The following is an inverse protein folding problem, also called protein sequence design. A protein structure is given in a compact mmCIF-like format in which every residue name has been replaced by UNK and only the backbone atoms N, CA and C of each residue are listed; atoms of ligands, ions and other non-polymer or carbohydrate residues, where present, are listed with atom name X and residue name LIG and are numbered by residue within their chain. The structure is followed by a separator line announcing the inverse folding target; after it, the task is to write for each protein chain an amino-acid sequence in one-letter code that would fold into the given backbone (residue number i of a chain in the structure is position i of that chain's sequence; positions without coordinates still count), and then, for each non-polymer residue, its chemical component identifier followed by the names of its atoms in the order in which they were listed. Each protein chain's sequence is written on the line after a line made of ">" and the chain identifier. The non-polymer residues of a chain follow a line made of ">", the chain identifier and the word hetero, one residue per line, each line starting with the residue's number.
data_IF_774300615800
#
_entry.id   IF_774300615800
#
_cell.length_a   1.000
_cell.length_b   1.000
_cell.length_c   1.000
_cell.angle_alpha   90.00
_cell.angle_beta   90.00
_cell.angle_gamma   90.00
#
_symmetry.space_group_name_H-M   'P 1'
#
loop_
_entity.id
_entity.type
_entity.pdbx_description
1 polymer ?
#
# COMPACT_ATOMS: atom_id res chain seq x y z
N UNK A 1 5.02 2.44 -30.80
CA UNK A 1 4.80 4.19 -30.62
C UNK A 1 4.56 4.25 -29.35
N UNK A 2 5.83 4.59 -28.79
CA UNK A 2 6.39 5.05 -27.43
C UNK A 2 6.00 6.19 -27.12
N UNK A 3 4.50 6.14 -26.22
CA UNK A 3 4.19 8.00 -25.65
C UNK A 3 5.03 7.74 -24.55
N UNK A 4 5.96 9.53 -24.48
CA UNK A 4 6.67 10.12 -23.30
C UNK A 4 5.70 9.45 -21.78
N UNK A 5 6.66 8.90 -21.51
CA UNK A 5 6.95 8.86 -20.08
C UNK A 5 8.34 9.51 -19.22
N UNK A 6 7.85 10.52 -19.63
CA UNK A 6 9.16 11.57 -19.63
C UNK A 6 9.30 12.59 -18.61
N UNK A 7 9.22 12.35 -17.57
CA UNK A 7 8.96 13.34 -15.75
C UNK A 7 10.00 12.45 -15.08
N UNK A 8 11.50 12.62 -15.19
CA UNK A 8 13.03 12.31 -14.90
C UNK A 8 12.41 13.16 -13.24
N UNK A 9 11.78 13.90 -12.57
CA UNK A 9 11.71 14.49 -11.31
C UNK A 9 10.71 13.19 -10.47
N UNK A 10 9.89 12.85 -11.42
CA UNK A 10 8.77 12.10 -10.62
C UNK A 10 9.32 10.72 -10.08
N UNK A 11 10.27 10.12 -10.85
CA UNK A 11 10.78 8.78 -10.94
C UNK A 11 11.69 8.72 -9.83
N UNK A 12 12.63 10.12 -9.49
CA UNK A 12 13.54 9.88 -8.09
C UNK A 12 12.15 9.71 -6.85
N UNK A 13 10.81 9.61 -7.03
CA UNK A 13 10.11 10.05 -5.57
C UNK A 13 9.18 9.11 -5.61
N UNK A 14 8.58 8.87 -6.69
CA UNK A 14 7.95 7.62 -6.97
C UNK A 14 7.98 6.77 -8.00
N UNK A 15 8.26 5.44 -7.64
CA UNK A 15 8.68 4.43 -8.84
C UNK A 15 7.12 3.84 -9.23
N UNK A 16 6.29 4.25 -9.65
CA UNK A 16 5.44 4.20 -10.39
C UNK A 16 5.16 2.28 -11.08
N UNK A 17 6.52 2.03 -11.78
CA UNK A 17 6.46 0.53 -12.54
C UNK A 17 6.70 -0.20 -11.49
N UNK A 18 7.15 -0.20 -10.27
CA UNK A 18 7.51 -0.57 -8.83
C UNK A 18 6.21 -1.15 -7.76
N UNK A 19 5.51 0.21 -7.83
CA UNK A 19 4.30 0.19 -6.79
C UNK A 19 3.39 -0.83 -7.66
N UNK A 20 3.07 -0.58 -9.18
CA UNK A 20 1.97 -1.33 -10.33
C UNK A 20 2.45 -2.93 -10.45
N UNK A 21 3.89 -3.12 -9.82
CA UNK A 21 4.26 -4.58 -10.21
C UNK A 21 4.25 -5.28 -9.02
N UNK A 22 3.93 -4.70 -7.70
CA UNK A 22 3.52 -5.37 -6.45
C UNK A 22 2.44 -5.17 -6.62
N UNK A 23 1.44 -5.12 -7.14
CA UNK A 23 -0.34 -5.00 -7.58
C UNK A 23 -1.10 -5.58 -8.74
N UNK A 24 0.39 -6.50 -9.51
CA UNK A 24 0.11 -7.06 -10.47
C UNK A 24 -0.11 -6.73 -11.55
N UNK A 25 0.28 -5.13 -11.88
CA UNK A 25 -0.34 -4.16 -12.99
C UNK A 25 -1.34 -3.61 -13.17
N UNK A 26 -2.23 -3.57 -11.63
CA UNK A 26 -3.59 -3.10 -11.73
C UNK A 26 -3.86 -1.74 -11.01
N UNK A 27 -3.91 -0.93 -12.26
CA UNK A 27 -3.44 0.38 -12.12
C UNK A 27 -4.72 1.52 -11.33
N UNK A 28 -5.95 0.31 -11.50
CA UNK A 28 -7.40 1.30 -10.70
C UNK A 28 -6.57 1.13 -9.73
N UNK A 29 -6.84 -0.37 -9.15
CA UNK A 29 -6.25 -0.42 -7.41
C UNK A 29 -5.27 0.70 -6.97
N UNK A 30 -3.99 0.42 -7.99
CA UNK A 30 -3.02 1.49 -7.87
C UNK A 30 -3.41 2.84 -7.36
N UNK A 31 -4.14 3.48 -8.17
CA UNK A 31 -4.97 4.95 -8.07
C UNK A 31 -5.39 5.13 -6.62
N UNK A 32 -6.22 3.82 -6.41
CA UNK A 32 -7.10 3.46 -4.96
C UNK A 32 -6.25 3.96 -3.96
N UNK A 33 -4.84 2.83 -3.99
CA UNK A 33 -3.95 3.04 -2.72
C UNK A 33 -3.50 4.27 -2.97
N UNK A 34 -2.92 4.87 -3.72
CA UNK A 34 -2.46 5.99 -3.91
C UNK A 34 -3.19 7.64 -3.43
N UNK A 35 -4.72 7.20 -3.69
CA UNK A 35 -5.61 8.13 -2.84
C UNK A 35 -5.72 7.93 -1.44
N UNK A 36 -5.77 6.33 -0.88
CA UNK A 36 -5.52 5.96 0.46
C UNK A 36 -4.55 6.61 1.11
N UNK A 37 -2.98 6.58 0.41
CA UNK A 37 -1.30 6.75 1.16
C UNK A 37 -1.89 8.00 1.70
N UNK A 38 -2.71 9.47 0.59
CA UNK A 38 -3.02 10.41 0.92
C UNK A 38 -3.43 11.29 2.07
N UNK A 39 -4.68 9.99 2.43
CA UNK A 39 -5.72 10.22 2.97
C UNK A 39 -5.05 9.84 4.57
N UNK A 40 -4.15 8.97 4.73
CA UNK A 40 -3.83 7.84 5.80
C UNK A 40 -2.80 8.42 6.65
N UNK A 41 -1.64 8.74 5.45
CA UNK A 41 -0.25 9.54 6.10
C UNK A 41 0.15 10.38 5.66
N UNK A 42 -0.99 11.39 5.36
CA UNK A 42 -0.01 13.51 4.64
C UNK A 42 0.29 13.99 6.07
N UNK A 43 -0.13 13.43 7.89
CA UNK A 43 0.16 13.90 8.64
C UNK A 43 0.75 13.02 9.80
N UNK A 44 1.83 11.91 8.77
CA UNK A 44 2.13 11.28 10.04
C UNK A 44 3.48 12.05 10.56
N UNK A 45 3.95 12.47 10.27
CA UNK A 45 5.13 12.94 10.64
C UNK A 45 4.89 13.83 11.66
N UNK A 46 3.63 14.70 11.58
CA UNK A 46 3.10 15.60 12.87
C UNK A 46 2.55 14.47 13.81
N UNK A 47 2.19 13.54 13.37
CA UNK A 47 1.93 12.50 14.43
C UNK A 47 2.71 12.13 15.46
N UNK A 48 3.82 11.44 14.69
CA UNK A 48 5.36 11.03 15.32
C UNK A 48 5.91 11.97 15.95
N UNK A 49 6.02 13.30 15.77
CA UNK A 49 6.42 14.35 16.74
C UNK A 49 5.43 14.55 18.09
N UNK A 50 4.06 13.99 17.76
CA UNK A 50 3.04 14.79 18.85
C UNK A 50 3.13 13.65 19.50
N UNK A 51 3.39 12.34 19.29
CA UNK A 51 3.66 10.84 20.04
C UNK A 51 4.81 11.29 20.91
N UNK A 52 6.01 11.95 20.41
CA UNK A 52 7.62 11.93 20.90
C UNK A 52 7.24 12.72 21.75
N UNK A 53 6.82 13.79 21.69
CA UNK A 53 6.58 14.76 22.71
C UNK A 53 5.84 14.61 23.91
N UNK A 54 4.36 13.63 23.67
CA UNK A 54 4.04 12.79 24.72
C UNK A 54 4.87 11.72 25.40
N UNK A 55 5.65 11.36 25.23
CA UNK A 55 6.49 10.23 25.98
C UNK A 55 6.38 8.73 25.24
N UNK A 56 5.57 9.10 24.16
CA UNK A 56 4.49 7.76 24.02
C UNK A 56 5.46 6.74 22.62
N UNK A 57 6.50 6.39 23.15
CA UNK A 57 7.88 5.90 21.75
C UNK A 57 6.93 4.93 20.99
N UNK A 58 6.65 4.01 21.84
CA UNK A 58 6.10 2.45 21.41
C UNK A 58 5.19 2.73 20.22
N UNK A 59 4.38 3.81 20.57
CA UNK A 59 3.32 4.18 19.04
C UNK A 59 3.67 5.13 18.14
N UNK A 60 4.68 6.31 18.53
CA UNK A 60 5.68 6.46 17.68
C UNK A 60 6.34 5.85 16.43
N UNK A 61 6.89 4.92 17.29
CA UNK A 61 7.72 3.91 16.66
C UNK A 61 6.72 3.13 15.52
N UNK A 62 5.16 2.63 15.94
CA UNK A 62 4.52 1.78 15.18
C UNK A 62 3.94 2.65 14.35
N UNK A 63 3.77 4.21 14.22
CA UNK A 63 3.48 4.80 13.46
C UNK A 63 4.08 5.36 12.18
N UNK A 64 6.23 4.95 12.38
CA UNK A 64 6.86 5.27 11.81
C UNK A 64 6.75 3.92 10.68
N UNK A 65 6.39 2.84 11.52
CA UNK A 65 6.44 1.31 10.94
C UNK A 65 5.36 1.54 9.67
N UNK A 66 4.19 2.11 10.29
CA UNK A 66 2.95 1.98 9.47
C UNK A 66 3.12 2.50 8.10
N UNK A 67 3.78 3.78 8.28
CA UNK A 67 4.08 4.81 7.16
C UNK A 67 5.56 4.01 6.33
N UNK A 68 6.52 3.50 7.22
CA UNK A 68 7.29 2.60 6.34
C UNK A 68 6.63 1.29 5.20
N UNK A 69 5.65 0.84 5.89
CA UNK A 69 5.33 -0.23 5.21
C UNK A 69 4.18 0.38 3.89
N UNK A 70 3.88 1.16 3.96
CA UNK A 70 2.65 2.18 3.32
C UNK A 70 3.54 2.69 1.93
N UNK A 71 4.99 3.21 2.24
CA UNK A 71 5.24 4.06 1.13
C UNK A 71 6.34 2.90 0.40
N UNK A 72 6.86 1.71 1.01
CA UNK A 72 7.34 0.73 0.36
C UNK A 72 6.21 0.26 -0.57
N UNK A 73 5.16 -0.14 -0.17
CA UNK A 73 3.86 -0.49 -1.14
C UNK A 73 3.74 0.52 -2.28
N UNK A 74 3.48 1.60 -2.21
CA UNK A 74 3.75 2.36 -3.43
C UNK A 74 4.55 2.96 -4.15
N UNK A 75 6.26 2.38 -3.78
CA UNK A 75 7.19 2.46 -4.65
C UNK A 75 7.77 4.07 -4.34
N UNK A 76 7.72 4.43 -2.96
CA UNK A 76 7.88 5.79 -2.61
C UNK A 76 9.28 4.96 -1.66
N UNK A 77 10.33 5.22 -2.51
CA UNK A 77 11.65 4.60 -1.48
C UNK A 77 12.25 5.37 -0.96
N UNK A 78 12.26 6.69 -1.14
CA UNK A 78 12.80 7.72 -0.56
C UNK A 78 12.36 7.61 1.21
N UNK A 79 10.95 7.40 1.29
CA UNK A 79 10.40 7.81 2.34
C UNK A 79 10.45 6.72 3.32
N UNK A 80 10.10 5.32 2.21
CA UNK A 80 10.42 3.69 3.15
C UNK A 80 11.58 3.73 3.90
N UNK A 81 13.04 4.34 2.85
CA UNK A 81 14.58 4.25 3.37
C UNK A 81 14.09 5.61 4.92
N UNK A 82 13.65 6.69 5.01
CA UNK A 82 13.82 7.73 6.01
C UNK A 82 13.22 7.03 7.26
N UNK A 83 11.67 6.46 6.75
CA UNK A 83 10.65 5.81 7.58
C UNK A 83 11.69 5.06 8.68
N UNK A 84 12.49 4.00 7.90
CA UNK A 84 13.48 2.94 8.61
C UNK A 84 14.38 3.97 9.59
N UNK A 85 14.97 4.82 9.31
CA UNK A 85 15.76 4.99 10.19
C UNK A 85 14.81 6.09 11.06
N UNK A 86 14.11 5.93 11.44
CA UNK A 86 13.05 7.00 12.11
C UNK A 86 12.45 6.03 12.96
N UNK A 87 12.24 4.81 12.45
CA UNK A 87 11.73 4.02 13.79
C UNK A 87 12.97 3.08 14.04
N UNK A 88 14.00 3.00 13.56
CA UNK A 88 15.08 2.47 14.33
C UNK A 88 15.65 3.47 15.50
N UNK A 89 16.13 4.73 14.84
CA UNK A 89 16.05 5.54 16.45
C UNK A 89 15.59 5.64 17.64
N UNK A 90 13.87 5.87 17.31
CA UNK A 90 13.37 5.48 18.27
C UNK A 90 13.07 4.05 19.41
N UNK A 91 13.47 3.33 18.11
CA UNK A 91 13.58 1.55 18.82
C UNK A 91 15.12 1.37 19.96
N UNK A 92 16.44 2.62 19.41
CA UNK A 92 17.34 2.59 20.26
C UNK A 92 17.06 3.48 21.07
N UNK A 93 16.47 4.36 21.13
CA UNK A 93 16.08 5.27 22.36
C UNK A 93 17.14 6.50 22.08
N UNK A 94 17.79 6.52 20.72
CA UNK A 94 18.03 7.67 19.79
C UNK A 94 17.14 9.02 20.04
N UNK A 95 17.61 10.52 19.94
CA UNK A 95 16.69 11.69 19.35
C UNK A 95 16.84 11.34 17.71
N UNK A 96 15.28 11.07 17.45
CA UNK A 96 15.02 11.32 15.97
C UNK A 96 14.47 12.68 15.53
N UNK A 97 15.13 13.74 15.69
CA UNK A 97 14.04 15.01 15.16
C UNK A 97 15.06 15.52 13.90
N UNK A 98 15.95 15.18 14.29
CA UNK A 98 16.35 15.78 12.43
C UNK A 98 16.27 14.52 11.69
N UNK A 99 15.83 13.44 11.88
CA UNK A 99 15.46 12.55 10.80
C UNK A 99 14.00 12.28 10.37
N UNK A 100 13.16 12.83 11.65
CA UNK A 100 11.34 13.14 11.30
C UNK A 100 11.59 14.33 10.45
N UNK A 101 12.57 15.45 10.24
CA UNK A 101 11.90 16.57 9.81
C UNK A 101 12.36 16.34 8.11
N UNK A 102 13.50 15.72 7.73
CA UNK A 102 13.89 15.25 6.88
C UNK A 102 12.65 14.00 6.01
N UNK A 103 11.99 13.43 7.28
CA UNK A 103 10.69 12.50 6.46
C UNK A 103 10.20 13.53 6.33
N UNK A 104 9.48 14.50 6.91
CA UNK A 104 8.32 15.33 6.38
C UNK A 104 8.61 16.01 4.72
N UNK A 105 10.08 16.51 4.68
CA UNK A 105 10.30 16.80 3.74
C UNK A 105 9.99 15.98 2.39
N UNK A 106 10.41 14.94 2.94
CA UNK A 106 10.58 13.28 1.34
C UNK A 106 8.85 13.01 1.61
N UNK A 107 8.08 12.98 2.47
CA UNK A 107 7.08 12.78 2.45
C UNK A 107 6.17 14.38 1.71
N UNK A 108 6.12 14.79 2.12
CA UNK A 108 5.59 16.15 1.34
C UNK A 108 5.79 16.35 -0.34
N UNK A 109 7.15 15.82 -0.08
CA UNK A 109 7.39 15.92 -2.13
C UNK A 109 6.86 14.80 -2.64
N UNK A 110 6.82 13.83 -1.69
CA UNK A 110 6.41 12.62 -2.68
C UNK A 110 4.95 12.37 -2.31
N UNK A 111 3.95 13.33 -1.78
CA UNK A 111 2.25 13.36 -1.57
C UNK A 111 1.86 14.54 -2.38
N UNK A 112 2.85 15.70 -3.06
CA UNK A 112 2.69 16.56 -4.19
C UNK A 112 2.60 15.77 -5.72
N UNK A 113 3.43 14.65 -5.45
CA UNK A 113 3.92 13.79 -6.83
C UNK A 113 2.92 12.86 -7.31
N UNK A 114 2.18 12.28 -5.87
CA UNK A 114 1.02 11.84 -6.02
C UNK A 114 -0.30 12.43 -6.41
N UNK A 115 -0.25 13.81 -6.22
CA UNK A 115 -1.36 14.71 -6.33
C UNK A 115 -1.58 15.20 -7.86
N UNK A 116 -0.07 15.36 -8.05
CA UNK A 116 -0.31 15.65 -9.33
C UNK A 116 -0.45 14.24 -10.68
N UNK A 117 0.12 13.51 -9.84
CA UNK A 117 -0.53 12.22 -10.43
C UNK A 117 -1.95 11.78 -11.24
N UNK A 118 -2.35 12.07 -9.85
CA UNK A 118 -3.84 11.78 -9.83
C UNK A 118 -4.51 13.03 -10.32
N UNK A 119 -4.11 14.19 -10.14
CA UNK A 119 -4.87 15.16 -11.09
C UNK A 119 -4.53 14.65 -13.03
N UNK A 120 -3.44 14.41 -13.44
CA UNK A 120 -2.98 14.00 -15.00
C UNK A 120 -3.92 13.05 -15.07
N UNK A 121 -4.56 11.90 -14.39
CA UNK A 121 -5.40 10.75 -15.02
C UNK A 121 -6.66 11.09 -15.19
N UNK A 122 -7.27 12.69 -14.91
CA UNK A 122 -8.36 12.84 -14.96
C UNK A 122 -9.27 12.50 -13.73
N UNK A 123 -8.85 12.67 -12.52
CA UNK A 123 -9.60 12.73 -11.73
C UNK A 123 -9.66 13.85 -10.68
N UNK A 124 -10.68 14.44 -11.54
CA UNK A 124 -11.23 15.63 -10.53
C UNK A 124 -12.54 15.16 -10.19
N UNK A 125 -12.73 13.88 -9.49
CA UNK A 125 -13.74 12.61 -8.60
C UNK A 125 -13.31 14.04 -7.07
N UNK A 126 -14.00 14.92 -6.52
CA UNK A 126 -13.92 14.80 -4.92
C UNK A 126 -13.85 13.60 -4.24
N UNK A 127 -12.89 14.12 -3.36
CA UNK A 127 -12.10 13.32 -2.13
C UNK A 127 -13.97 12.55 -1.40
N UNK A 128 -14.59 11.73 -1.43
CA UNK A 128 -15.45 11.32 -1.51
C UNK A 128 -16.13 9.50 -1.67
N UNK A 129 -16.02 8.96 -3.00
CA UNK A 129 -16.58 7.75 -3.16
C UNK A 129 -15.42 6.47 -3.64
N UNK A 130 -14.29 6.17 -2.25
CA UNK A 130 -14.32 4.46 -2.54
C UNK A 130 -15.90 3.83 -2.21
N UNK A 131 -15.82 3.11 -3.88
CA UNK A 131 -16.85 2.55 -4.59
C UNK A 131 -16.86 1.24 -2.79
N UNK A 132 -17.55 1.42 -2.11
CA UNK A 132 -18.04 0.64 -0.86
C UNK A 132 -18.40 -1.08 -1.67
N UNK A 133 -17.15 -1.59 -1.05
CA UNK A 133 -17.55 -3.06 -1.28
C UNK A 133 -18.31 -3.89 -0.86
N UNK A 134 -19.37 -4.13 -1.86
CA UNK A 134 -20.57 -4.76 -1.67
C UNK A 134 -20.48 -6.15 -0.78
N UNK A 135 -20.52 -6.05 0.74
CA UNK A 135 -20.52 -7.39 1.58
C UNK A 135 -20.82 -8.82 1.02
N UNK A 136 -21.71 -8.94 0.44
CA UNK A 136 -22.28 -10.27 -0.35
C UNK A 136 -21.74 -10.69 -1.84
N UNK A 137 -21.09 -9.30 -2.50
CA UNK A 137 -20.12 -9.55 -3.85
C UNK A 137 -19.00 -10.48 -2.83
N UNK A 138 -18.45 -9.82 -1.90
CA UNK A 138 -16.98 -10.20 -1.50
C UNK A 138 -17.32 -11.42 -0.27
N UNK A 139 -18.24 -11.79 0.08
CA UNK A 139 -18.84 -13.46 0.32
C UNK A 139 -19.01 -14.65 -0.62
N UNK A 140 -19.48 -13.97 -1.70
CA UNK A 140 -19.51 -15.13 -2.84
C UNK A 140 -17.78 -14.99 -3.59
N UNK A 141 -17.12 -13.97 -3.76
CA UNK A 141 -16.19 -13.95 -4.28
C UNK A 141 -15.03 -14.43 -3.17
N UNK A 142 -15.04 -14.51 -2.33
CA UNK A 142 -14.26 -15.35 -0.66
C UNK A 142 -14.68 -17.03 -1.13
N UNK A 143 -15.86 -17.11 -1.28
CA UNK A 143 -16.70 -18.54 -1.40
C UNK A 143 -16.19 -19.51 -2.71
N UNK A 144 -15.74 -18.42 -3.57
CA UNK A 144 -15.65 -19.21 -5.04
C UNK A 144 -13.92 -19.45 -4.78
N UNK A 145 -13.10 -18.03 -4.42
CA UNK A 145 -12.18 -18.60 -4.43
C UNK A 145 -11.37 -19.99 -3.48
N UNK A 146 -11.69 -19.91 -2.23
CA UNK A 146 -11.76 -20.92 -1.70
C UNK A 146 -12.01 -22.49 -2.29
N UNK A 147 -13.33 -22.08 -3.03
CA UNK A 147 -13.79 -23.35 -3.40
C UNK A 147 -12.54 -23.95 -4.78
N UNK A 148 -12.31 -22.71 -5.80
CA UNK A 148 -10.97 -23.23 -6.59
C UNK A 148 -9.75 -23.72 -5.75
N UNK A 149 -8.90 -22.77 -4.85
CA UNK A 149 -8.36 -23.22 -3.95
C UNK A 149 -7.63 -24.69 -3.37
N UNK A 150 -9.38 -25.12 -3.04
CA UNK A 150 -9.32 -26.37 -2.59
C UNK A 150 -9.18 -27.82 -3.43
N UNK A 151 -9.63 -27.10 -4.38
CA UNK A 151 -9.19 -28.52 -6.01
C UNK A 151 -8.26 -28.05 -6.55
N UNK A 152 -7.39 -27.13 -6.02
CA UNK A 152 -6.42 -26.97 -7.02
C UNK A 152 -6.51 -26.40 -8.55
N UNK A 153 -7.40 -25.87 -8.62
CA UNK A 153 -7.90 -25.26 -9.87
C UNK A 153 -6.86 -23.83 -10.47
N UNK A 154 -6.44 -24.08 -11.68
CA UNK A 154 -5.59 -22.59 -11.95
C UNK A 154 -6.41 -21.65 -12.36
N UNK A 155 -7.78 -22.06 -12.49
CA UNK A 155 -8.46 -20.81 -12.10
C UNK A 155 -8.74 -19.77 -11.02
N UNK A 156 -8.06 -20.58 -10.08
CA UNK A 156 -7.86 -19.38 -8.98
C UNK A 156 -6.77 -18.49 -9.42
N UNK A 157 -5.79 -18.52 -9.96
CA UNK A 157 -5.39 -17.49 -10.62
C UNK A 157 -5.75 -16.25 -11.27
N UNK A 158 -6.61 -17.06 -12.11
CA UNK A 158 -7.18 -15.60 -13.09
C UNK A 158 -8.01 -14.98 -11.95
N UNK A 159 -8.73 -15.66 -10.84
CA UNK A 159 -9.64 -15.05 -10.05
C UNK A 159 -9.49 -14.08 -9.15
N UNK A 160 -7.91 -14.45 -8.69
CA UNK A 160 -7.07 -13.40 -7.89
C UNK A 160 -7.20 -12.36 -8.40
N UNK A 161 -6.36 -12.54 -9.63
CA UNK A 161 -6.30 -11.43 -10.95
C UNK A 161 -7.73 -10.64 -10.71
N UNK A 162 -8.29 -10.94 -11.27
CA UNK A 162 -9.41 -10.22 -11.64
C UNK A 162 -10.40 -9.41 -10.81
N UNK A 163 -10.21 -10.05 -9.20
CA UNK A 163 -10.30 -9.53 -8.17
C UNK A 163 -9.81 -8.57 -7.07
N UNK A 164 -8.58 -8.34 -7.52
CA UNK A 164 -7.28 -8.16 -6.91
C UNK A 164 -7.97 -6.34 -6.55
N UNK A 165 -8.77 -5.67 -7.02
CA UNK A 165 -8.96 -4.44 -6.31
C UNK A 165 -9.66 -4.75 -4.85
N UNK A 166 -10.73 -5.90 -5.41
CA UNK A 166 -11.80 -5.99 -4.64
C UNK A 166 -10.76 -6.36 -3.20
N UNK A 167 -10.31 -7.52 -3.31
CA UNK A 167 -9.34 -8.54 -2.64
C UNK A 167 -8.40 -7.74 -1.73
N UNK A 168 -7.90 -6.83 -2.39
CA UNK A 168 -6.68 -6.39 -1.62
C UNK A 168 -7.48 -4.74 -0.65
N UNK A 169 -8.67 -4.49 -0.88
CA UNK A 169 -9.33 -3.60 -0.56
C UNK A 169 -10.00 -4.08 1.03
N UNK A 170 -10.53 -5.62 1.11
CA UNK A 170 -10.80 -6.03 1.90
C UNK A 170 -10.19 -6.94 3.08
N UNK A 171 -9.09 -7.98 2.27
CA UNK A 171 -7.93 -8.43 3.29
C UNK A 171 -6.94 -7.75 3.80
N UNK A 172 -7.01 -6.27 3.40
CA UNK A 172 -5.73 -5.20 3.20
C UNK A 172 -4.50 -6.36 2.34
N UNK A 173 -3.64 -5.03 1.44
CA UNK A 173 -2.91 -5.42 0.18
C UNK A 173 -1.66 -6.25 0.91
N UNK A 174 -0.92 -6.56 1.82
CA UNK A 174 -0.21 -7.65 2.77
C UNK A 174 -0.58 -8.94 2.55
N UNK A 175 -1.97 -8.91 3.21
CA UNK A 175 -2.38 -10.19 2.94
C UNK A 175 -3.06 -11.04 1.50
N UNK A 176 -3.65 -9.64 0.80
CA UNK A 176 -3.73 -10.18 -0.81
C UNK A 176 -2.53 -10.37 -1.46
N UNK A 177 -1.40 -9.96 -1.49
CA UNK A 177 0.02 -10.04 -1.88
C UNK A 177 0.38 -11.48 -1.58
N UNK A 178 0.29 -11.88 -0.18
CA UNK A 178 0.52 -12.98 0.03
C UNK A 178 -0.17 -14.27 -0.61
N UNK A 179 -1.43 -14.01 -0.76
CA UNK A 179 -2.10 -14.76 -1.19
C UNK A 179 -2.13 -14.86 -3.15
N UNK A 180 -2.02 -13.95 -3.55
CA UNK A 180 -1.74 -13.74 -4.96
C UNK A 180 -0.20 -14.35 -5.11
N UNK A 181 0.63 -14.34 -4.75
CA UNK A 181 2.28 -15.00 -4.70
C UNK A 181 1.54 -16.65 -4.21
N UNK A 182 1.11 -17.24 -3.41
CA UNK A 182 0.92 -18.14 -2.94
C UNK A 182 0.13 -19.34 -4.65
N UNK A 183 -1.06 -18.36 -4.72
CA UNK A 183 -1.78 -19.01 -5.76
C UNK A 183 -1.23 -18.97 -7.23
N UNK A 184 -0.05 -17.71 -7.45
CA UNK A 184 0.65 -17.63 -8.65
C UNK A 184 1.87 -19.01 -8.94
N UNK A 185 2.53 -19.03 -7.76
CA UNK A 185 3.47 -19.91 -7.28
C UNK A 185 2.80 -21.40 -7.31
N UNK A 186 1.40 -21.65 -7.84
CA UNK A 186 0.30 -23.04 -7.61
C UNK A 186 0.40 -23.70 -5.92
N UNK A 187 1.00 -22.61 -4.91
CA UNK A 187 1.11 -22.95 -3.77
C UNK A 187 -0.50 -22.90 -2.51
N UNK A 188 -1.29 -23.40 -3.43
CA UNK A 188 -3.43 -23.36 -3.14
C UNK A 188 -3.25 -23.87 -1.68
N UNK A 189 -2.22 -24.63 -0.69
CA UNK A 189 -2.38 -24.84 0.13
C UNK A 189 -1.75 -23.22 1.25
N UNK A 190 -0.78 -22.44 0.98
CA UNK A 190 -0.51 -21.73 1.58
C UNK A 190 -1.49 -20.71 1.40
N UNK A 191 -1.95 -20.09 -0.17
CA UNK A 191 -3.06 -19.29 -0.24
C UNK A 191 -4.20 -19.66 0.26
N UNK A 192 -4.66 -21.16 0.81
CA UNK A 192 -5.66 -21.08 1.82
C UNK A 192 -5.91 -20.58 3.28
N UNK A 193 -4.31 -21.29 3.96
CA UNK A 193 -3.99 -20.68 4.65
C UNK A 193 -4.55 -19.17 5.50
N UNK A 194 -3.54 -18.31 4.46
CA UNK A 194 -3.55 -17.10 4.97
C UNK A 194 -4.92 -16.26 4.19
N UNK A 195 -5.36 -17.09 3.65
CA UNK A 195 -7.23 -16.82 3.45
C UNK A 195 -7.68 -17.08 4.68
N UNK A 196 -8.11 -18.23 5.24
CA UNK A 196 -8.65 -18.56 6.53
C UNK A 196 -8.08 -17.94 7.86
N UNK A 197 -6.95 -17.47 7.65
CA UNK A 197 -6.49 -16.48 9.00
C UNK A 197 -7.13 -15.04 9.25
N UNK A 198 -7.71 -15.01 7.99
CA UNK A 198 -8.08 -13.18 7.81
C UNK A 198 -9.89 -13.28 7.82
N UNK A 199 -10.54 -14.72 8.02
CA UNK A 199 -11.47 -14.94 7.97
C UNK A 199 -12.61 -14.87 9.64
#
# INVERSE_FOLDING_TARGET
>A
MSNLLSSAPIRQRLDIEEGLDRLMGERALYLQILRRFLQDYRGSCERIQSLLTQQQEAKAQLAAHSLKGSAGLIGAQLVHDQAVLVENAIADGADPAALVEQLATLLRETCGSIDDLLREHGDNAAPGETPAVDPAQLRALIEELVGLLREGDGAAIDLVEKSATMLATALGVPTFQMIAAATHAFDFETALDVLEMEL
#
